data_IF_627841157626
#
_entry.id   IF_627841157626
#
_cell.length_a   1.000
_cell.length_b   1.000
_cell.length_c   1.000
_cell.angle_alpha   90.00
_cell.angle_beta   90.00
_cell.angle_gamma   90.00
#
_symmetry.space_group_name_H-M   'P 1'
#
loop_
_entity.id
_entity.type
_entity.pdbx_description
1 polymer ?
#
# COMPACT_ATOMS: atom_id res chain seq x y z
N UNK A 1 -19.83 19.59 7.49
CA UNK A 1 -18.52 19.17 6.36
C UNK A 1 -17.06 19.01 7.51
N UNK A 2 -16.39 18.13 7.55
CA UNK A 2 -15.12 18.09 8.16
C UNK A 2 -14.10 18.92 7.51
N UNK A 3 -13.26 19.48 8.55
CA UNK A 3 -12.44 20.68 8.02
C UNK A 3 -11.08 19.73 7.69
N UNK A 4 -10.78 18.51 8.21
CA UNK A 4 -9.39 17.73 8.60
C UNK A 4 -9.76 16.45 7.75
N UNK A 5 -9.03 16.22 7.09
CA UNK A 5 -8.55 14.52 6.04
C UNK A 5 -7.76 14.16 7.27
N UNK A 6 -7.62 13.30 7.70
CA UNK A 6 -7.08 12.32 7.37
C UNK A 6 -6.75 11.30 6.91
N UNK A 7 -5.31 10.59 6.39
CA UNK A 7 -4.38 9.89 5.30
C UNK A 7 -4.16 9.01 6.02
N UNK A 8 -4.09 7.76 6.34
CA UNK A 8 -3.77 6.54 6.63
C UNK A 8 -2.44 5.73 5.54
N UNK A 9 -1.07 5.67 5.54
CA UNK A 9 -0.73 5.06 4.67
C UNK A 9 0.06 3.94 4.97
N UNK A 10 -0.53 2.77 4.39
CA UNK A 10 -0.15 1.47 4.67
C UNK A 10 1.19 0.99 3.75
N UNK A 11 1.91 0.05 4.26
CA UNK A 11 3.29 -0.43 2.72
C UNK A 11 2.56 -0.80 1.42
N UNK A 12 1.33 -1.60 1.54
CA UNK A 12 1.07 -2.32 0.02
C UNK A 12 1.36 -4.01 0.12
N UNK A 13 0.11 -4.35 -0.98
CA UNK A 13 0.16 -5.81 -0.68
C UNK A 13 -0.31 -5.77 -2.75
N UNK A 14 0.10 -6.86 -3.41
CA UNK A 14 -0.55 -7.49 -4.83
C UNK A 14 -1.91 -7.06 -4.57
N UNK A 15 -2.20 -7.03 -5.80
CA UNK A 15 -3.76 -7.08 -6.11
C UNK A 15 -4.25 -7.99 -6.26
N UNK A 16 -3.85 -9.20 -6.33
CA UNK A 16 -4.24 -10.67 -6.33
C UNK A 16 -2.99 -11.85 -5.78
N UNK A 17 -3.03 -12.67 -5.20
CA UNK A 17 -2.25 -12.95 -4.92
C UNK A 17 -1.41 -14.30 -5.95
N UNK A 18 -2.00 -14.20 -7.32
CA UNK A 18 -1.60 -15.15 -8.88
C UNK A 18 -0.25 -13.67 -8.75
N UNK A 19 0.65 -14.84 -10.20
CA UNK A 19 1.37 -14.31 -10.39
C UNK A 19 1.72 -12.87 -11.22
N UNK A 20 0.66 -13.02 -11.76
CA UNK A 20 0.70 -11.55 -12.59
C UNK A 20 0.60 -10.71 -11.77
N UNK A 21 -0.37 -10.11 -11.01
CA UNK A 21 -0.09 -9.23 -9.60
C UNK A 21 0.95 -9.18 -8.92
N UNK A 22 1.56 -10.51 -8.46
CA UNK A 22 2.45 -10.12 -7.46
C UNK A 22 3.96 -9.84 -7.67
N UNK A 23 4.28 -9.85 -9.44
CA UNK A 23 5.22 -9.50 -10.15
C UNK A 23 5.42 -7.96 -10.13
N UNK A 24 4.25 -6.88 -10.72
CA UNK A 24 4.42 -5.59 -10.86
C UNK A 24 4.37 -5.28 -9.36
N UNK A 25 3.79 -5.92 -8.18
CA UNK A 25 3.57 -5.39 -6.62
C UNK A 25 5.41 -5.42 -6.70
N UNK A 26 6.45 -6.57 -6.69
CA UNK A 26 7.50 -6.90 -6.10
C UNK A 26 8.40 -5.55 -7.41
N UNK A 27 7.89 -5.40 -8.60
CA UNK A 27 8.86 -4.97 -9.14
C UNK A 27 9.04 -3.21 -9.17
N UNK A 28 7.47 -2.73 -8.28
CA UNK A 28 7.75 -1.54 -8.06
C UNK A 28 8.32 -1.21 -6.54
N UNK A 29 8.13 -2.35 -5.49
CA UNK A 29 8.66 -2.15 -4.14
C UNK A 29 9.98 -2.67 -4.57
N UNK A 30 10.56 -3.19 -5.27
CA UNK A 30 12.32 -3.62 -5.23
C UNK A 30 12.93 -2.68 -5.98
N UNK A 31 11.98 -2.04 -7.04
CA UNK A 31 12.86 -0.88 -7.52
C UNK A 31 13.08 0.44 -6.59
N UNK A 32 12.36 0.74 -5.69
CA UNK A 32 12.18 1.66 -5.06
C UNK A 32 14.07 1.87 -4.39
N UNK A 33 14.79 3.09 -4.68
CA UNK A 33 15.86 3.08 -3.75
C UNK A 33 15.67 3.51 -2.54
N UNK A 34 14.83 3.66 -1.41
CA UNK A 34 15.12 3.31 -0.21
C UNK A 34 14.73 1.92 0.14
N UNK A 35 14.47 0.87 -0.97
CA UNK A 35 14.64 -0.83 -0.72
C UNK A 35 15.80 -1.53 -0.61
N UNK A 36 16.36 -0.83 -1.76
CA UNK A 36 17.36 -0.93 -2.51
C UNK A 36 18.48 0.01 -3.09
N UNK A 37 19.34 0.32 -2.74
CA UNK A 37 19.87 1.45 -2.09
C UNK A 37 21.26 1.17 -3.47
N UNK A 38 20.88 1.34 -4.67
CA UNK A 38 22.31 0.71 -5.68
C UNK A 38 21.53 1.97 -6.86
N UNK A 39 22.74 2.35 -7.55
CA UNK A 39 22.23 3.51 -9.09
C UNK A 39 21.27 2.75 -9.69
N UNK A 40 20.65 3.81 -10.30
CA UNK A 40 19.15 3.64 -11.10
C UNK A 40 18.81 2.50 -12.39
N UNK A 41 20.63 2.03 -12.93
CA UNK A 41 20.90 1.19 -14.25
C UNK A 41 20.63 -0.04 -13.17
N UNK A 42 22.37 -0.31 -12.12
CA UNK A 42 22.27 -1.50 -11.48
C UNK A 42 21.35 -2.18 -10.87
N UNK A 43 20.26 -1.17 -10.24
CA UNK A 43 19.01 -1.73 -9.58
C UNK A 43 18.01 -2.22 -10.30
N UNK A 44 17.99 -1.30 -11.63
CA UNK A 44 17.08 -2.05 -12.39
C UNK A 44 17.50 -3.21 -13.46
N UNK A 45 18.24 -3.32 -13.37
CA UNK A 45 18.84 -4.80 -14.41
C UNK A 45 18.70 -5.93 -13.07
N UNK A 46 18.97 -5.74 -11.89
CA UNK A 46 19.11 -6.72 -10.60
C UNK A 46 17.31 -6.46 -10.89
N UNK A 47 16.74 -6.66 -10.21
CA UNK A 47 15.50 -6.08 -9.82
C UNK A 47 14.77 -6.98 -10.97
N UNK A 48 15.06 -6.36 -12.17
CA UNK A 48 13.81 -6.52 -13.29
C UNK A 48 14.11 -8.17 -14.27
N UNK A 49 15.80 -8.22 -13.83
CA UNK A 49 16.04 -9.20 -14.97
C UNK A 49 16.48 -10.06 -14.01
N UNK A 50 16.59 -10.40 -12.73
CA UNK A 50 16.98 -11.34 -11.68
C UNK A 50 16.44 -11.76 -10.59
N UNK A 51 16.23 -10.78 -9.41
CA UNK A 51 15.39 -10.69 -8.60
C UNK A 51 14.01 -11.37 -8.71
N UNK A 52 13.11 -10.52 -9.40
CA UNK A 52 11.57 -10.68 -9.73
C UNK A 52 11.30 -12.08 -10.50
N UNK A 53 11.65 -11.92 -11.71
CA UNK A 53 12.03 -13.87 -12.16
C UNK A 53 11.64 -14.98 -11.38
N UNK A 54 13.07 -14.75 -10.34
CA UNK A 54 13.20 -16.09 -9.27
C UNK A 54 12.15 -15.72 -8.20
N UNK A 55 11.74 -14.68 -7.80
CA UNK A 55 11.57 -14.66 -6.57
C UNK A 55 9.78 -14.48 -6.65
N UNK A 56 9.07 -14.53 -7.98
CA UNK A 56 7.44 -14.45 -8.02
C UNK A 56 6.61 -15.72 -7.61
N UNK A 57 7.18 -16.57 -8.03
CA UNK A 57 6.97 -17.95 -7.84
C UNK A 57 6.51 -18.16 -6.38
N UNK A 58 8.09 -17.66 -5.68
CA UNK A 58 7.65 -18.15 -4.21
C UNK A 58 6.99 -17.21 -3.29
N UNK A 59 7.18 -16.12 -4.20
CA UNK A 59 6.57 -14.87 -3.37
C UNK A 59 4.75 -15.06 -3.84
N UNK A 60 4.44 -15.71 -4.87
CA UNK A 60 3.02 -15.68 -5.07
C UNK A 60 2.10 -17.13 -4.13
N UNK A 61 3.44 -18.02 -4.01
CA UNK A 61 2.74 -19.31 -3.16
C UNK A 61 2.37 -18.54 -1.68
N UNK A 62 3.16 -17.79 -0.46
CA UNK A 62 3.36 -17.18 0.59
C UNK A 62 2.07 -16.56 -0.04
N UNK A 63 2.02 -15.57 -0.10
CA UNK A 63 0.29 -14.69 -0.92
C UNK A 63 -0.85 -15.25 -1.01
N UNK A 64 -0.73 -16.85 -1.45
CA UNK A 64 -1.73 -17.52 -1.81
C UNK A 64 -2.09 -18.18 -0.43
N UNK A 65 -1.15 -18.29 0.33
CA UNK A 65 -1.61 -18.94 2.45
C UNK A 65 -2.17 -17.55 2.80
N UNK A 66 -1.58 -16.45 2.75
CA UNK A 66 -2.15 -14.74 3.25
C UNK A 66 -3.28 -14.86 2.89
N UNK A 67 -3.68 -15.46 1.62
CA UNK A 67 -5.44 -14.56 0.89
C UNK A 67 -6.04 -15.84 1.82
N UNK A 68 -5.85 -17.11 1.74
CA UNK A 68 -6.29 -18.45 3.01
C UNK A 68 -6.73 -17.86 4.36
N UNK A 69 -5.74 -17.34 4.34
CA UNK A 69 -5.52 -16.82 6.30
C UNK A 69 -6.93 -16.09 6.13
N UNK A 70 -6.61 -14.61 5.31
CA UNK A 70 -7.41 -13.49 4.64
C UNK A 70 -9.22 -14.20 4.58
N UNK A 71 -9.28 -15.49 3.97
CA UNK A 71 -10.83 -15.51 3.89
C UNK A 71 -10.92 -15.23 2.35
N UNK A 72 -9.96 -14.87 1.55
CA UNK A 72 -10.05 -14.55 0.01
C UNK A 72 -9.52 -12.48 0.03
N UNK A 73 -8.90 -12.08 0.63
CA UNK A 73 -8.60 -11.01 1.06
C UNK A 73 -7.28 -10.68 1.57
N UNK A 74 -6.05 -9.80 1.27
CA UNK A 74 -4.93 -9.73 2.00
C UNK A 74 -5.12 -9.54 3.39
N UNK A 75 -5.15 -9.97 4.75
CA UNK A 75 -5.58 -9.69 5.62
C UNK A 75 -4.53 -8.11 5.92
N UNK A 76 -3.68 -7.67 5.38
CA UNK A 76 -3.46 -6.38 5.58
C UNK A 76 -4.37 -5.44 5.32
N UNK A 77 -5.43 -5.32 4.22
CA UNK A 77 -6.47 -4.63 3.49
C UNK A 77 -7.31 -4.29 5.11
N UNK A 78 -7.73 -5.80 5.25
CA UNK A 78 -8.62 -6.06 6.15
C UNK A 78 -8.11 -5.46 7.50
N UNK A 79 -6.98 -5.42 7.82
CA UNK A 79 -6.94 -4.70 9.38
C UNK A 79 -6.94 -3.29 8.98
N UNK A 80 -6.18 -2.73 8.26
CA UNK A 80 -6.10 -1.42 7.74
C UNK A 80 -7.43 -0.49 7.30
N UNK A 81 -8.04 -1.85 6.82
CA UNK A 81 -9.60 -0.96 6.71
C UNK A 81 -10.91 -0.99 7.51
N UNK A 82 -10.32 -2.00 8.79
CA UNK A 82 -10.73 -2.17 10.16
C UNK A 82 -10.52 -1.37 11.16
N UNK A 83 -9.14 -0.63 10.80
CA UNK A 83 -8.44 0.57 12.04
C UNK A 83 -9.09 1.87 11.25
N UNK A 84 -9.08 1.82 9.66
CA UNK A 84 -9.93 3.18 9.40
C UNK A 84 -11.18 3.16 10.06
N UNK A 85 -11.79 2.29 10.04
CA UNK A 85 -13.60 2.47 10.45
C UNK A 85 -13.87 2.97 11.57
N UNK A 86 -12.54 2.25 12.90
CA UNK A 86 -12.57 2.69 13.77
C UNK A 86 -12.28 4.04 14.49
N UNK A 87 -11.55 4.55 13.69
CA UNK A 87 -10.94 5.78 13.66
C UNK A 87 -11.50 6.95 13.45
N UNK A 88 -12.60 6.59 12.44
CA UNK A 88 -13.91 7.58 11.65
C UNK A 88 -14.84 7.76 12.82
N UNK A 89 -15.16 6.44 13.13
CA UNK A 89 -15.84 6.48 14.49
C UNK A 89 -15.62 7.52 15.45
N UNK A 90 -14.43 7.38 15.92
CA UNK A 90 -13.69 8.20 16.90
C UNK A 90 -13.55 8.92 16.71
N UNK A 91 -13.04 9.78 15.64
CA UNK A 91 -13.15 11.48 14.84
C UNK A 91 -14.63 11.64 14.63
N UNK A 92 -15.33 10.88 14.47
CA UNK A 92 -17.06 11.65 13.84
C UNK A 92 -17.13 12.74 13.07
N UNK A 93 -17.58 13.97 13.72
CA UNK A 93 -18.09 15.37 12.41
C UNK A 93 -16.25 16.09 13.13
N UNK A 94 -14.86 15.18 13.38
CA UNK A 94 -14.20 16.02 13.40
C UNK A 94 -12.80 15.92 12.52
N UNK A 95 -12.98 14.96 11.29
CA UNK A 95 -12.49 14.40 10.69
C UNK A 95 -12.71 13.03 9.42
N UNK A 96 -12.49 13.20 8.37
CA UNK A 96 -12.71 12.42 7.32
C UNK A 96 -11.66 11.29 7.28
N UNK A 97 -11.93 9.62 7.44
CA UNK A 97 -10.34 8.79 7.62
C UNK A 97 -10.01 8.37 6.22
N UNK A 98 -9.22 8.24 5.34
CA UNK A 98 -8.91 7.79 4.27
C UNK A 98 -7.74 6.60 4.74
N UNK A 99 -7.51 5.73 3.87
CA UNK A 99 -6.78 4.85 3.27
C UNK A 99 -5.60 4.98 2.25
N UNK A 100 -4.54 5.55 1.67
CA UNK A 100 -3.53 4.63 0.99
C UNK A 100 -2.59 3.95 0.73
N UNK A 101 -2.03 3.48 -0.14
CA UNK A 101 -1.20 2.41 -0.20
C UNK A 101 0.72 2.88 -0.71
N UNK A 102 1.50 2.62 -0.69
CA UNK A 102 2.88 3.06 -0.52
C UNK A 102 3.21 2.62 -1.96
N UNK A 103 2.77 1.15 -2.33
CA UNK A 103 3.30 0.48 -3.55
C UNK A 103 1.48 -0.30 -4.15
N UNK A 104 1.66 0.02 -4.96
CA UNK A 104 -0.36 -0.13 -5.70
C UNK A 104 -1.27 0.51 -5.23
N UNK A 105 -2.40 -0.54 -5.11
CA UNK A 105 -3.37 0.17 -4.52
C UNK A 105 -4.19 -0.10 -3.49
N UNK A 106 -4.99 1.40 -3.28
CA UNK A 106 -5.43 2.71 -3.80
C UNK A 106 -4.36 3.31 -3.60
N UNK A 107 -3.42 3.85 -4.70
CA UNK A 107 -2.01 4.32 -4.88
C UNK A 107 -2.86 6.05 -4.14
N UNK A 108 -1.73 6.36 -3.37
CA UNK A 108 -1.18 8.13 -2.73
C UNK A 108 -2.24 8.89 -3.50
N UNK A 109 -1.53 8.98 -4.79
CA UNK A 109 -1.93 10.09 -5.70
C UNK A 109 -3.47 9.94 -5.79
N UNK A 110 -4.06 8.73 -6.25
CA UNK A 110 -5.31 9.06 -6.87
C UNK A 110 -6.44 8.90 -5.36
N UNK A 111 -5.86 8.65 -4.45
CA UNK A 111 -6.70 9.11 -2.65
C UNK A 111 -6.78 10.79 -2.14
N UNK A 112 -5.20 11.40 -2.60
CA UNK A 112 -5.12 12.56 -2.44
C UNK A 112 -6.15 13.67 -3.66
N UNK A 113 -6.22 13.16 -4.76
CA UNK A 113 -7.01 13.88 -5.92
C UNK A 113 -8.24 13.12 -5.63
N UNK A 114 -8.82 12.35 -4.58
CA UNK A 114 -10.24 12.27 -4.02
C UNK A 114 -10.41 13.41 -2.86
N UNK A 115 -9.06 13.16 -1.82
CA UNK A 115 -9.05 14.14 -0.59
C UNK A 115 -9.23 15.50 -1.21
N UNK A 116 -8.96 16.23 -2.37
CA UNK A 116 -8.65 17.51 -2.91
C UNK A 116 -9.84 17.68 -3.17
N UNK A 117 -11.00 16.96 -3.17
CA UNK A 117 -12.87 17.22 -4.20
C UNK A 117 -13.08 18.25 -3.03
N UNK A 118 -12.79 17.54 -1.60
CA UNK A 118 -13.28 17.61 -0.34
C UNK A 118 -12.92 18.73 0.17
N UNK A 119 -12.11 19.98 -0.16
CA UNK A 119 -11.57 20.57 0.46
C UNK A 119 -11.53 21.28 1.72
N UNK A 120 -10.61 19.88 2.23
CA UNK A 120 -9.86 19.81 3.29
C UNK A 120 -9.22 21.31 3.95
N UNK A 121 -9.37 21.60 4.97
CA UNK A 121 -8.20 23.18 5.33
C UNK A 121 -7.11 22.36 6.06
N UNK A 122 -6.76 21.36 6.54
CA UNK A 122 -5.53 20.49 7.20
C UNK A 122 -5.80 18.88 6.41
N UNK A 123 -4.93 18.36 5.89
CA UNK A 123 -4.98 17.27 6.00
C UNK A 123 -3.51 16.24 7.12
N UNK A 124 -3.85 15.85 7.58
CA UNK A 124 -2.78 15.05 8.43
C UNK A 124 -2.60 13.28 7.68
N UNK A 125 -1.46 13.45 7.84
CA UNK A 125 -0.88 12.25 6.76
C UNK A 125 -0.29 11.33 8.39
N UNK A 126 -0.32 9.65 8.09
CA UNK A 126 -0.03 8.83 9.30
C UNK A 126 0.58 7.98 8.59
N UNK A 127 1.74 7.46 8.37
CA UNK A 127 2.14 5.87 7.97
C UNK A 127 2.09 5.35 8.99
N UNK A 128 1.77 3.98 8.40
CA UNK A 128 1.30 2.67 9.28
C UNK A 128 3.11 1.70 9.36
N UNK A 129 4.24 2.05 8.45
CA UNK A 129 4.58 1.03 8.57
C UNK A 129 5.60 1.86 9.19
N UNK A 130 6.93 1.04 9.66
CA UNK A 130 8.21 1.53 10.44
C UNK A 130 8.93 2.97 9.51
N UNK A 131 9.38 3.78 10.12
CA UNK A 131 10.19 4.61 9.62
C UNK A 131 11.86 4.74 9.41
N UNK A 132 13.03 5.48 8.83
CA UNK A 132 13.88 4.89 8.72
C UNK A 132 14.32 6.09 9.84
#
# INVERSE_FOLDING_TARGET
MNKTGVLLIQLGTPDSPEKKDVRPYLTEFLNDPRVIDFSWLKRSILVNCIIVPFRTKNSSKIYKELWEIGKGVSPLITYTENLRKKLALKLADQADVYVAMRYKNPSIPSVLAEMKKKNYEKIVVLPLFPQY
#
